data_IF_672444684009
#
_entry.id   IF_672444684009
#
_cell.length_a   1.000
_cell.length_b   1.000
_cell.length_c   1.000
_cell.angle_alpha   90.00
_cell.angle_beta   90.00
_cell.angle_gamma   90.00
#
_symmetry.space_group_name_H-M   'P 1'
#
loop_
_entity.id
_entity.type
_entity.pdbx_description
1 polymer ?
#
# COMPACT_ATOMS: atom_id res chain seq x y z
N UNK A 1 -50.22 -61.74 39.90
CA UNK A 1 -49.35 -61.24 38.40
C UNK A 1 -49.47 -60.03 37.53
N UNK A 2 -48.74 -58.71 38.31
CA UNK A 2 -48.97 -57.70 37.96
C UNK A 2 -47.65 -57.18 37.16
N UNK A 3 -47.73 -56.80 35.75
CA UNK A 3 -46.50 -56.70 35.02
C UNK A 3 -46.40 -55.01 35.17
N UNK A 4 -45.50 -54.28 35.75
CA UNK A 4 -45.46 -52.93 35.38
C UNK A 4 -44.86 -52.22 34.17
N UNK A 5 -44.95 -51.87 33.09
CA UNK A 5 -43.96 -51.18 31.96
C UNK A 5 -43.68 -50.24 32.38
N UNK A 6 -42.79 -49.70 32.04
CA UNK A 6 -41.57 -48.35 32.68
C UNK A 6 -41.73 -47.95 31.10
N UNK A 7 -42.28 -46.76 30.77
CA UNK A 7 -41.84 -45.50 29.69
C UNK A 7 -40.71 -45.14 30.13
N UNK A 8 -39.63 -45.27 29.38
CA UNK A 8 -38.20 -44.53 29.55
C UNK A 8 -38.78 -43.51 28.00
N UNK A 9 -38.92 -42.02 28.33
CA UNK A 9 -38.49 -40.92 28.11
C UNK A 9 -36.94 -40.97 27.16
N UNK A 10 -36.76 -41.05 26.26
CA UNK A 10 -35.05 -40.05 26.06
C UNK A 10 -35.82 -38.80 25.29
N UNK A 11 -35.63 -38.26 26.51
CA UNK A 11 -35.26 -36.28 25.97
C UNK A 11 -33.82 -36.03 25.19
N UNK A 12 -34.14 -35.82 23.47
CA UNK A 12 -33.56 -35.49 22.96
C UNK A 12 -33.03 -34.58 22.94
N UNK A 13 -31.98 -33.85 23.46
CA UNK A 13 -31.16 -32.20 23.72
C UNK A 13 -30.71 -31.86 22.10
N UNK A 14 -31.96 -31.24 21.14
CA UNK A 14 -31.03 -30.65 20.14
C UNK A 14 -30.12 -29.84 20.68
N UNK A 15 -29.01 -29.59 20.65
CA UNK A 15 -27.76 -28.42 20.82
C UNK A 15 -28.38 -27.50 19.47
N UNK A 16 -28.53 -26.26 20.13
CA UNK A 16 -28.58 -25.33 18.80
C UNK A 16 -26.87 -24.79 19.06
N UNK A 17 -26.05 -25.40 17.95
CA UNK A 17 -24.88 -24.71 17.43
C UNK A 17 -25.25 -23.64 17.33
N UNK A 18 -24.97 -22.07 18.13
CA UNK A 18 -25.08 -20.67 17.34
C UNK A 18 -23.47 -20.47 17.03
N UNK A 19 -23.66 -20.54 15.28
CA UNK A 19 -22.16 -19.90 14.77
C UNK A 19 -22.26 -18.84 15.12
N UNK A 20 -21.31 -18.33 15.63
CA UNK A 20 -20.36 -17.31 16.03
C UNK A 20 -19.96 -16.23 15.02
N UNK A 21 -20.49 -15.36 14.30
CA UNK A 21 -20.61 -14.66 12.58
C UNK A 21 -18.76 -14.68 13.15
N UNK A 22 -17.90 -15.28 12.59
CA UNK A 22 -16.37 -14.93 12.38
C UNK A 22 -16.24 -14.10 11.72
N UNK A 23 -16.10 -12.77 12.15
CA UNK A 23 -15.60 -11.40 11.82
C UNK A 23 -14.30 -11.42 10.98
N UNK A 24 -14.31 -10.64 9.91
CA UNK A 24 -12.88 -11.02 9.44
C UNK A 24 -12.27 -9.81 10.01
N UNK A 25 -11.11 -10.03 11.01
CA UNK A 25 -9.84 -9.17 11.17
C UNK A 25 -9.49 -8.12 10.47
N UNK A 26 -9.89 -6.75 11.24
CA UNK A 26 -9.84 -5.99 10.44
C UNK A 26 -8.15 -5.09 10.36
N UNK A 27 -7.68 -5.16 8.90
CA UNK A 27 -5.99 -4.52 8.58
C UNK A 27 -5.80 -3.24 8.77
N UNK A 28 -5.14 -2.63 9.11
CA UNK A 28 -4.97 -1.25 9.62
C UNK A 28 -3.23 -0.75 9.53
N UNK A 29 -2.65 -0.64 8.48
CA UNK A 29 -1.32 0.11 8.75
C UNK A 29 -1.35 1.72 8.40
N UNK A 30 -0.35 2.05 9.23
CA UNK A 30 -0.27 4.00 8.92
C UNK A 30 1.29 4.01 9.23
N UNK A 31 2.12 5.10 8.77
CA UNK A 31 3.32 5.59 8.82
C UNK A 31 3.35 6.81 9.60
N UNK A 32 1.91 6.95 9.88
CA UNK A 32 1.30 8.28 11.12
C UNK A 32 1.48 9.60 9.45
N UNK A 33 1.46 10.49 10.59
CA UNK A 33 1.23 11.67 10.40
C UNK A 33 2.91 12.62 9.26
N UNK A 34 2.43 13.60 8.57
CA UNK A 34 3.80 14.46 8.39
C UNK A 34 4.72 15.41 9.35
N UNK A 35 5.77 14.81 9.28
CA UNK A 35 7.10 15.36 9.91
C UNK A 35 7.14 16.58 9.86
N UNK A 36 6.73 18.00 8.60
CA UNK A 36 7.48 18.49 8.21
C UNK A 36 8.99 18.67 7.33
N UNK A 37 9.56 16.94 7.50
CA UNK A 37 11.33 17.20 7.23
C UNK A 37 11.36 16.92 5.46
N UNK A 38 10.83 16.42 4.65
CA UNK A 38 10.79 16.07 3.31
C UNK A 38 9.77 15.89 2.41
N UNK A 39 9.77 16.84 2.11
CA UNK A 39 8.93 16.77 0.75
C UNK A 39 9.56 16.16 -0.89
N UNK A 40 9.23 14.81 -0.84
CA UNK A 40 9.79 14.09 -2.02
C UNK A 40 9.11 14.01 -3.15
N UNK A 41 9.22 14.21 -4.47
CA UNK A 41 8.31 14.47 -5.73
C UNK A 41 7.99 12.98 -6.31
N UNK A 42 6.76 12.56 -6.28
CA UNK A 42 5.78 11.79 -6.64
C UNK A 42 4.78 11.91 -7.75
N UNK A 43 5.35 11.83 -9.23
CA UNK A 43 4.44 12.46 -10.14
C UNK A 43 4.63 11.43 -11.55
N UNK A 44 3.30 11.35 -11.87
CA UNK A 44 3.11 10.64 -13.20
C UNK A 44 3.86 11.28 -14.35
N UNK A 45 4.50 10.82 -15.66
CA UNK A 45 4.95 11.48 -16.41
C UNK A 45 4.07 12.16 -17.34
N UNK A 46 4.40 13.65 -17.66
CA UNK A 46 3.24 14.79 -18.55
C UNK A 46 4.37 15.14 -19.06
N UNK A 47 4.38 16.29 -20.31
CA UNK A 47 4.69 16.71 -21.58
C UNK A 47 6.01 17.55 -20.53
N UNK A 48 7.15 17.42 -21.03
CA UNK A 48 7.69 18.23 -20.39
C UNK A 48 8.41 17.58 -19.12
N UNK A 49 7.96 16.41 -18.41
CA UNK A 49 8.12 16.06 -16.42
C UNK A 49 8.48 14.46 -16.79
N UNK A 50 9.14 14.00 -16.42
CA UNK A 50 9.56 12.82 -16.18
C UNK A 50 9.06 12.62 -14.89
N UNK A 51 8.74 10.77 -15.29
CA UNK A 51 7.88 10.08 -14.17
C UNK A 51 8.90 10.53 -13.27
N UNK A 52 8.62 10.03 -11.93
CA UNK A 52 9.07 10.41 -10.34
C UNK A 52 8.44 9.66 -9.13
N UNK A 53 9.03 8.66 -8.60
CA UNK A 53 8.41 7.47 -8.15
C UNK A 53 9.14 7.78 -6.53
N UNK A 54 8.60 7.80 -5.57
CA UNK A 54 8.72 7.95 -4.02
C UNK A 54 7.71 6.72 -3.77
N UNK A 55 8.85 5.77 -3.08
CA UNK A 55 7.84 4.11 -2.08
C UNK A 55 8.39 4.30 -0.62
N UNK A 56 7.38 3.63 0.16
CA UNK A 56 7.97 3.48 1.38
C UNK A 56 7.39 2.07 1.52
N UNK A 57 7.70 1.28 2.84
CA UNK A 57 7.25 -0.10 2.75
C UNK A 57 6.47 -0.24 3.82
N UNK A 58 5.77 -1.56 4.23
CA UNK A 58 5.13 -2.03 4.94
C UNK A 58 5.10 -3.56 4.75
N UNK A 59 4.74 -4.32 5.86
CA UNK A 59 4.54 -5.87 6.11
C UNK A 59 3.26 -6.13 6.40
N UNK A 60 3.18 -6.95 5.91
CA UNK A 60 1.84 -7.99 5.74
C UNK A 60 2.01 -9.23 6.62
N UNK A 61 1.71 -9.92 7.89
CA UNK A 61 1.87 -11.22 8.38
C UNK A 61 0.99 -12.14 8.08
N UNK A 62 -0.25 -11.67 7.47
CA UNK A 62 -0.99 -12.47 6.49
C UNK A 62 -1.96 -11.95 5.38
N UNK A 63 -2.01 -13.05 4.87
CA UNK A 63 -2.91 -12.59 3.12
C UNK A 63 -4.36 -11.57 3.30
N UNK A 64 -3.85 -10.42 2.87
CA UNK A 64 -4.84 -9.42 3.31
C UNK A 64 -5.40 -8.62 1.90
N UNK A 65 -6.59 -8.42 1.92
CA UNK A 65 -7.12 -7.80 1.03
C UNK A 65 -7.52 -6.24 1.27
N UNK A 66 -6.95 -5.39 0.67
CA UNK A 66 -6.45 -4.07 0.92
C UNK A 66 -7.13 -3.27 -0.04
N UNK A 67 -8.34 -2.66 0.54
CA UNK A 67 -9.56 -2.16 -0.07
C UNK A 67 -9.21 -0.41 -0.07
N UNK A 68 -8.56 0.24 0.47
CA UNK A 68 -8.05 1.68 0.62
C UNK A 68 -6.94 1.94 1.04
N UNK A 69 -6.41 3.17 0.70
CA UNK A 69 -5.45 4.38 1.61
C UNK A 69 -5.21 5.27 1.59
N UNK A 70 -4.74 5.81 2.11
CA UNK A 70 -4.08 7.21 2.10
C UNK A 70 -2.86 7.76 2.02
N UNK A 71 -3.12 9.25 1.18
CA UNK A 71 -1.37 9.17 1.57
C UNK A 71 -1.85 10.86 1.37
N UNK A 72 -1.20 11.89 2.11
CA UNK A 72 -0.29 12.92 3.06
C UNK A 72 0.78 13.75 1.80
N UNK A 73 0.40 14.97 0.66
CA UNK A 73 1.67 15.56 0.54
C UNK A 73 0.82 17.11 -0.13
N UNK A 74 2.48 17.43 -0.96
CA UNK A 74 1.92 19.11 -1.18
C UNK A 74 1.79 19.24 -2.22
N UNK A 75 0.90 20.74 -2.58
CA UNK A 75 0.24 21.03 -3.60
C UNK A 75 1.09 22.24 -3.66
N UNK A 76 1.31 23.31 -5.07
CA UNK A 76 1.83 24.65 -4.77
C UNK A 76 0.51 25.41 -4.04
N UNK A 77 0.95 26.59 -3.25
CA UNK A 77 -0.31 27.56 -2.89
C UNK A 77 -1.39 28.25 -4.02
N UNK A 78 -2.26 28.08 -4.01
CA UNK A 78 -3.22 28.32 -4.36
C UNK A 78 -4.03 27.27 -5.54
N UNK A 79 -3.16 25.93 -5.79
CA UNK A 79 -3.53 25.30 -6.21
C UNK A 79 -5.07 24.88 -6.05
N UNK A 80 -6.02 24.68 -7.18
CA UNK A 80 -7.22 24.15 -6.72
C UNK A 80 -7.17 22.56 -6.45
N UNK A 81 -7.66 22.17 -5.54
CA UNK A 81 -7.66 20.87 -5.49
C UNK A 81 -8.21 19.53 -6.62
N UNK A 82 -9.07 20.66 -7.50
CA UNK A 82 -9.39 20.00 -8.56
C UNK A 82 -8.56 19.67 -9.97
N UNK A 83 -7.61 20.20 -9.55
CA UNK A 83 -5.91 19.72 -10.18
C UNK A 83 -5.69 18.90 -9.94
N UNK A 84 -5.76 18.20 -9.17
CA UNK A 84 -5.42 16.44 -8.76
C UNK A 84 -6.08 16.11 -9.77
N UNK A 85 -5.52 15.64 -11.07
CA UNK A 85 -6.66 14.76 -11.72
C UNK A 85 -6.11 13.37 -12.02
N UNK A 86 -5.45 12.93 -11.64
CA UNK A 86 -5.15 10.86 -11.85
C UNK A 86 -4.48 10.77 -10.41
N UNK A 87 -5.03 9.66 -9.99
CA UNK A 87 -3.65 9.09 -8.81
C UNK A 87 -3.40 7.37 -9.40
N UNK A 88 -2.19 7.35 -9.37
CA UNK A 88 -1.50 5.93 -9.50
C UNK A 88 -1.42 5.04 -8.46
N UNK A 89 -1.31 4.27 -7.83
CA UNK A 89 -0.75 2.97 -6.75
C UNK A 89 -0.34 1.73 -7.23
N UNK A 90 0.89 1.64 -7.26
CA UNK A 90 1.84 0.19 -6.93
C UNK A 90 2.21 -0.06 -6.25
N UNK A 91 2.06 -1.55 -6.38
CA UNK A 91 3.41 -2.13 -4.81
C UNK A 91 4.35 -3.01 -5.62
N UNK A 92 5.20 -3.07 -4.90
CA UNK A 92 6.67 -3.58 -5.26
C UNK A 92 6.82 -4.70 -3.98
N UNK A 93 7.82 -5.67 -4.36
CA UNK A 93 8.31 -6.42 -3.73
C UNK A 93 9.81 -5.61 -2.83
N UNK A 94 10.37 -6.48 -2.20
CA UNK A 94 11.71 -5.96 -1.59
C UNK A 94 12.54 -6.65 -2.74
N UNK A 95 13.65 -5.90 -2.96
CA UNK A 95 14.79 -6.50 -3.97
C UNK A 95 15.74 -7.90 -3.38
N UNK A 96 15.94 -8.84 -3.49
CA UNK A 96 15.91 -8.74 -5.14
C UNK A 96 14.58 -9.43 -5.46
N UNK A 97 13.49 -9.60 -5.18
CA UNK A 97 12.50 -10.17 -5.69
C UNK A 97 12.21 -9.77 -7.07
N UNK A 98 11.57 -9.86 -8.33
CA UNK A 98 11.36 -9.70 -9.27
C UNK A 98 12.13 -8.41 -10.18
N UNK A 99 13.39 -8.97 -9.77
CA UNK A 99 14.62 -8.02 -10.27
C UNK A 99 15.88 -8.51 -10.83
N UNK A 100 16.81 -7.49 -11.56
CA UNK A 100 17.81 -8.05 -12.09
C UNK A 100 19.33 -8.05 -10.62
N UNK A 101 19.38 -9.06 -11.15
CA UNK A 101 21.02 -9.34 -10.05
C UNK A 101 22.15 -9.96 -10.62
N UNK A 102 23.57 -9.35 -10.48
CA UNK A 102 23.61 -7.90 -9.95
C UNK A 102 22.83 -6.46 -10.03
N UNK A 103 22.44 -5.32 -9.40
CA UNK A 103 22.14 -4.23 -9.67
C UNK A 103 22.78 -3.68 -10.85
N UNK A 104 22.45 -3.35 -11.73
CA UNK A 104 23.20 -1.86 -12.70
C UNK A 104 24.33 -0.92 -12.65
N UNK A 105 24.98 -0.91 -11.05
CA UNK A 105 26.02 -0.46 -10.67
C UNK A 105 25.41 1.05 -11.25
N UNK A 106 24.84 1.91 -11.29
CA UNK A 106 24.10 3.19 -11.02
C UNK A 106 24.16 3.74 -9.96
N UNK A 107 23.56 2.70 -8.66
CA UNK A 107 23.56 3.10 -7.59
C UNK A 107 23.96 2.75 -6.29
N UNK A 108 24.19 3.18 -5.00
CA UNK A 108 25.49 2.48 -4.10
C UNK A 108 24.94 0.91 -3.89
N UNK A 109 23.59 0.66 -3.69
CA UNK A 109 23.23 -0.24 -3.18
C UNK A 109 21.42 -0.29 -3.55
N UNK A 110 21.15 -1.77 -3.84
CA UNK A 110 19.87 -2.44 -3.58
C UNK A 110 19.20 -3.30 -3.15
N UNK A 111 19.70 -3.13 -2.12
CA UNK A 111 19.68 -4.30 -0.74
C UNK A 111 18.23 -3.22 -0.21
N UNK A 112 17.23 -4.21 0.18
CA UNK A 112 16.31 -3.61 0.93
C UNK A 112 15.38 -2.36 -0.09
N UNK A 113 16.02 -2.00 -1.37
CA UNK A 113 15.02 -1.29 -2.13
C UNK A 113 13.73 -1.94 -2.95
N UNK A 114 12.70 -0.75 -3.64
CA UNK A 114 11.85 -1.81 -4.35
C UNK A 114 12.66 -2.54 -5.64
N UNK A 115 11.76 -3.51 -5.27
CA UNK A 115 12.02 -4.54 -6.89
C UNK A 115 12.20 -3.47 -8.33
N UNK A 116 13.08 -3.83 -9.51
CA UNK A 116 12.70 -3.51 -10.78
C UNK A 116 11.32 -3.29 -11.20
N UNK A 117 10.18 -4.15 -10.99
CA UNK A 117 9.03 -3.94 -11.62
C UNK A 117 8.01 -3.94 -10.55
N UNK A 118 6.88 -3.31 -10.85
CA UNK A 118 5.70 -3.55 -9.88
C UNK A 118 5.09 -4.85 -9.96
N UNK A 119 4.36 -5.00 -9.46
CA UNK A 119 2.98 -6.38 -9.15
C UNK A 119 1.88 -5.71 -9.96
N UNK A 120 2.27 -6.23 -10.98
CA UNK A 120 0.81 -5.99 -11.99
C UNK A 120 -0.56 -6.12 -11.53
N UNK A 121 -0.86 -6.99 -10.32
CA UNK A 121 -2.31 -7.50 -10.12
C UNK A 121 -2.49 -6.56 -9.21
N UNK A 122 -1.54 -5.47 -8.27
CA UNK A 122 -1.60 -4.77 -7.72
C UNK A 122 -1.56 -3.27 -8.06
N UNK A 123 -1.51 -2.93 -9.02
CA UNK A 123 -1.44 -1.78 -9.59
C UNK A 123 -2.89 -1.17 -9.99
N UNK A 124 -3.34 0.42 -9.41
CA UNK A 124 -4.50 0.66 -9.56
C UNK A 124 -4.05 1.60 -9.87
N UNK A 125 -4.58 2.73 -10.77
CA UNK A 125 -5.02 3.63 -11.22
C UNK A 125 -6.46 4.36 -12.17
N UNK A 126 -6.64 5.54 -11.60
CA UNK A 126 -7.75 6.06 -11.42
C UNK A 126 -8.58 6.39 -12.85
N UNK A 127 -7.57 6.66 -13.83
CA UNK A 127 -7.86 6.58 -15.06
C UNK A 127 -8.73 5.40 -15.79
N UNK A 128 -8.28 4.17 -15.46
CA UNK A 128 -9.14 2.74 -15.89
C UNK A 128 -10.03 2.90 -14.83
N UNK A 129 -10.07 3.74 -13.85
CA UNK A 129 -10.86 3.42 -12.77
C UNK A 129 -11.05 2.19 -12.17
N UNK A 130 -9.93 1.65 -11.90
CA UNK A 130 -9.39 0.53 -10.86
C UNK A 130 -9.41 0.87 -9.77
N UNK A 131 -9.43 2.45 -8.98
CA UNK A 131 -9.00 3.03 -8.08
C UNK A 131 -10.07 4.38 -8.35
N UNK A 132 -10.54 4.75 -6.99
CA UNK A 132 -11.03 6.36 -7.14
C UNK A 132 -10.57 7.28 -5.60
N UNK A 133 -10.54 8.50 -5.91
CA UNK A 133 -9.96 9.34 -4.87
C UNK A 133 -10.94 10.70 -4.55
N UNK A 134 -10.49 11.13 -3.49
CA UNK A 134 -10.94 12.05 -2.90
C UNK A 134 -9.83 13.16 -2.15
N UNK A 135 -9.96 14.51 -2.39
CA UNK A 135 -9.06 14.88 -1.73
C UNK A 135 -9.43 16.25 -0.62
N UNK A 136 -8.65 16.15 0.63
CA UNK A 136 -9.18 17.42 1.25
C UNK A 136 -7.80 18.12 1.72
N UNK A 137 -8.12 19.81 1.83
CA UNK A 137 -7.19 20.51 2.00
C UNK A 137 -6.91 20.62 3.99
N UNK A 138 -5.84 20.35 4.63
CA UNK A 138 -5.51 19.96 5.87
C UNK A 138 -4.75 20.97 6.53
N UNK A 139 -4.13 21.56 5.32
CA UNK A 139 -3.29 22.90 6.12
C UNK A 139 -2.67 23.88 4.83
N UNK A 140 -3.35 24.98 4.97
CA UNK A 140 -3.14 26.03 3.45
C UNK A 140 -2.16 26.84 3.71
N UNK A 141 -0.99 26.01 4.46
CA UNK A 141 0.73 26.91 4.57
C UNK A 141 1.25 25.94 5.32
N UNK A 142 1.45 24.63 5.09
CA UNK A 142 2.47 23.81 5.24
C UNK A 142 3.73 23.88 4.66
N UNK A 143 5.08 23.81 5.20
CA UNK A 143 6.51 23.86 5.47
C UNK A 143 6.63 22.64 5.44
N UNK A 144 7.76 22.32 4.59
CA UNK A 144 8.85 21.13 4.65
C UNK A 144 10.40 21.94 4.64
N UNK A 145 11.39 21.22 5.27
CA UNK A 145 12.55 21.64 5.76
C UNK A 145 13.70 21.37 4.54
N UNK A 146 12.93 20.43 3.55
CA UNK A 146 13.85 20.04 2.14
C UNK A 146 12.79 19.22 0.88
N UNK A 147 13.14 19.18 0.19
CA UNK A 147 12.58 18.67 -1.04
C UNK A 147 13.67 17.74 -1.95
N UNK A 148 12.97 16.76 -2.15
CA UNK A 148 14.17 16.26 -3.22
C UNK A 148 13.14 15.92 -4.54
N UNK A 149 13.25 16.86 -5.85
CA UNK A 149 12.54 17.01 -7.23
C UNK A 149 13.44 16.56 -7.86
N UNK A 150 14.82 17.30 -8.25
CA UNK A 150 15.55 17.36 -9.07
C UNK A 150 16.93 16.29 -8.72
N UNK A 151 17.36 16.03 -7.74
CA UNK A 151 18.41 15.75 -7.15
C UNK A 151 18.76 14.03 -7.60
N UNK A 152 17.74 13.88 -8.37
CA UNK A 152 17.72 11.94 -8.70
C UNK A 152 18.87 11.66 -9.04
N UNK A 153 19.86 11.45 -9.45
CA UNK A 153 20.97 11.74 -10.57
C UNK A 153 21.80 9.60 -10.07
N UNK A 154 21.91 9.39 -11.78
CA UNK A 154 22.93 7.78 -11.55
C UNK A 154 24.17 7.88 -11.01
N UNK A 155 24.25 9.16 -10.41
CA UNK A 155 25.84 8.79 -9.62
C UNK A 155 25.78 8.64 -8.18
N UNK A 156 26.11 7.91 -7.84
CA UNK A 156 26.15 7.08 -6.35
C UNK A 156 26.30 8.01 -5.40
N UNK A 157 28.02 9.12 -5.60
CA UNK A 157 28.77 9.52 -4.71
C UNK A 157 28.66 11.19 -4.53
N UNK A 158 27.41 11.71 -5.43
CA UNK A 158 26.86 12.69 -5.87
C UNK A 158 25.43 13.07 -4.82
N UNK A 159 25.76 12.72 -3.25
CA UNK A 159 24.77 13.82 -2.75
C UNK A 159 24.15 15.08 -3.02
N UNK A 160 23.22 15.50 -3.53
CA UNK A 160 22.63 16.77 -3.77
C UNK A 160 22.52 17.44 -2.59
N UNK A 161 21.48 16.70 -1.54
CA UNK A 161 21.34 17.70 -0.12
C UNK A 161 20.10 17.96 -0.53
N UNK A 162 19.40 17.49 -1.47
CA UNK A 162 17.88 17.89 -1.94
C UNK A 162 18.23 19.58 -2.26
N UNK A 163 16.64 20.16 -2.51
CA UNK A 163 16.67 21.43 -2.83
C UNK A 163 16.10 22.10 -2.03
N UNK A 164 16.60 22.63 -0.76
CA UNK A 164 16.19 23.29 0.11
C UNK A 164 14.94 23.23 0.29
N UNK A 165 13.84 24.44 1.54
CA UNK A 165 12.67 24.32 1.95
C UNK A 165 11.47 24.31 1.05
N UNK A 166 10.57 24.32 0.95
CA UNK A 166 9.25 24.58 0.28
C UNK A 166 8.10 24.44 1.37
N UNK A 167 7.31 25.56 0.86
CA UNK A 167 5.31 25.76 1.30
C UNK A 167 4.84 24.96 0.19
N UNK A 168 4.05 24.88 0.83
CA UNK A 168 2.63 24.54 -0.15
C UNK A 168 1.36 24.20 0.38
N UNK A 169 0.11 23.68 0.10
CA UNK A 169 -1.17 23.26 0.62
C UNK A 169 -0.70 21.89 0.97
N UNK A 170 -0.91 21.46 1.92
CA UNK A 170 -0.91 20.19 2.63
C UNK A 170 -2.50 19.59 1.92
N UNK A 171 -2.17 18.55 1.49
CA UNK A 171 -3.27 17.84 1.63
C UNK A 171 -3.40 15.89 1.55
N UNK A 172 -4.58 15.98 1.71
CA UNK A 172 -4.79 14.67 2.06
C UNK A 172 -5.65 13.87 0.44
N UNK A 173 -5.02 13.05 0.44
CA UNK A 173 -5.90 12.02 -0.76
C UNK A 173 -6.23 10.38 -0.33
N UNK A 174 -7.68 10.63 -0.50
CA UNK A 174 -8.56 9.44 0.16
C UNK A 174 -8.34 8.14 -0.80
N UNK A 175 -7.99 6.95 -1.07
CA UNK A 175 -7.77 6.27 -2.26
C UNK A 175 -8.94 5.30 -1.76
N UNK A 176 -9.55 4.98 -2.79
CA UNK A 176 -10.52 3.60 -2.38
C UNK A 176 -10.45 2.70 -3.78
N UNK A 177 -10.18 1.35 -3.55
CA UNK A 177 -9.67 0.53 -4.77
C UNK A 177 -10.62 -0.02 -5.29
N UNK A 178 -11.20 0.12 -6.10
CA UNK A 178 -13.06 -0.16 -6.60
C UNK A 178 -12.46 -1.78 -7.45
N UNK A 179 -11.33 -2.21 -7.54
CA UNK A 179 -10.52 -3.55 -7.10
C UNK A 179 -9.69 -4.09 -6.32
N UNK A 180 -10.30 -4.21 -5.09
CA UNK A 180 -9.49 -4.63 -3.59
C UNK A 180 -7.76 -5.31 -4.49
N UNK A 181 -6.80 -4.97 -3.73
CA UNK A 181 -5.65 -5.49 -3.62
C UNK A 181 -5.65 -6.87 -3.11
N UNK A 182 -5.32 -7.71 -3.15
CA UNK A 182 -5.22 -9.15 -2.21
C UNK A 182 -3.75 -9.56 -2.66
N UNK A 183 -3.10 -9.76 -1.44
CA UNK A 183 -1.54 -9.31 -1.27
C UNK A 183 -1.46 -10.58 -0.32
N UNK A 184 -0.59 -12.01 -0.83
CA UNK A 184 0.15 -13.12 0.58
C UNK A 184 0.64 -11.86 1.61
N UNK A 185 1.12 -12.74 2.91
CA UNK A 185 2.22 -12.46 3.67
C UNK A 185 3.19 -12.13 3.53
N UNK A 186 3.72 -10.83 3.60
CA UNK A 186 5.64 -10.37 2.67
C UNK A 186 5.57 -9.01 3.06
N UNK A 187 7.08 -8.62 2.44
CA UNK A 187 7.19 -7.46 3.10
C UNK A 187 7.20 -6.59 1.31
N UNK A 188 6.58 -5.18 0.99
CA UNK A 188 6.20 -4.72 0.31
C UNK A 188 6.70 -2.88 0.06
N UNK A 189 6.51 -2.32 -0.95
CA UNK A 189 6.42 -1.26 -1.14
C UNK A 189 5.26 -0.73 -1.69
N UNK A 190 4.73 0.52 -1.22
CA UNK A 190 3.41 1.28 -1.36
C UNK A 190 3.99 2.87 -2.48
N UNK A 191 4.03 2.48 -3.54
CA UNK A 191 3.92 3.74 -4.42
C UNK A 191 3.05 4.50 -5.10
N UNK A 192 2.85 5.68 -4.37
CA UNK A 192 1.83 6.23 -5.39
C UNK A 192 2.56 7.35 -6.16
N UNK A 193 1.44 7.82 -7.08
CA UNK A 193 1.71 8.83 -7.90
C UNK A 193 0.52 9.42 -8.78
N UNK A 194 0.64 11.00 -8.51
CA UNK A 194 -0.32 12.16 -8.62
C UNK A 194 -0.18 13.04 -9.89
N UNK A 195 -1.17 13.09 -10.50
CA UNK A 195 -0.95 14.39 -11.37
C UNK A 195 -1.62 15.42 -11.01
N UNK A 196 -0.78 16.64 -11.08
CA UNK A 196 -1.17 17.52 -10.87
C UNK A 196 -0.96 18.63 -12.43
N UNK A 197 -2.45 19.26 -11.91
CA UNK A 197 -2.39 20.24 -13.22
C UNK A 197 -1.38 21.56 -13.34
N UNK A 198 -0.72 21.97 -13.61
CA UNK A 198 0.07 22.93 -13.41
C UNK A 198 0.74 23.17 -12.16
N UNK A 199 1.50 22.26 -11.94
CA UNK A 199 1.91 21.70 -10.60
C UNK A 199 2.60 20.52 -10.30
N UNK A 200 2.90 20.47 -8.84
CA UNK A 200 3.88 18.90 -9.27
C UNK A 200 3.20 18.89 -7.37
N UNK A 201 3.29 17.19 -6.95
CA UNK A 201 2.52 16.94 -5.85
C UNK A 201 4.10 16.21 -4.90
N UNK A 202 4.49 16.96 -3.89
CA UNK A 202 5.45 16.17 -3.42
C UNK A 202 4.99 15.46 -1.74
N UNK A 203 5.06 14.31 -2.44
CA UNK A 203 4.92 13.12 -1.24
C UNK A 203 5.82 13.27 0.44
N UNK A 204 4.87 13.73 1.09
CA UNK A 204 5.70 14.19 2.59
C UNK A 204 6.00 13.01 3.18
N UNK A 205 7.27 13.16 4.34
CA UNK A 205 7.36 12.36 4.72
C UNK A 205 7.01 12.33 6.38
N UNK A 206 7.16 10.90 7.54
CA UNK A 206 6.69 10.66 8.43
C UNK A 206 7.67 10.26 8.95
N UNK A 207 7.72 10.56 10.60
CA UNK A 207 8.84 10.08 11.33
C UNK A 207 9.25 8.80 11.71
N UNK A 208 10.33 8.41 11.50
CA UNK A 208 10.67 7.51 12.18
C UNK A 208 11.85 7.44 13.54
N UNK A 209 11.40 6.01 14.20
CA UNK A 209 10.56 5.25 14.26
C UNK A 209 8.99 5.48 13.80
N UNK A 210 8.63 4.30 13.07
CA UNK A 210 6.98 4.89 13.39
C UNK A 210 6.03 5.11 14.63
N UNK A 211 5.68 6.11 14.66
CA UNK A 211 4.55 6.39 15.76
C UNK A 211 3.05 6.36 16.13
N UNK A 212 2.48 6.79 16.74
CA UNK A 212 1.03 6.76 17.10
C UNK A 212 0.79 7.88 16.01
N UNK A 213 -0.94 7.82 15.49
CA UNK A 213 -1.43 6.84 15.42
C UNK A 213 -0.47 5.27 14.06
N UNK A 214 1.00 5.44 14.08
CA UNK A 214 1.39 4.41 13.13
C UNK A 214 1.49 3.24 13.78
N UNK A 215 1.90 2.01 12.72
CA UNK A 215 1.62 0.96 13.17
C UNK A 215 3.31 -0.13 13.69
N UNK A 216 4.10 0.20 14.49
CA UNK A 216 5.27 -0.29 14.83
C UNK A 216 6.13 -1.35 14.36
N UNK A 217 6.54 -1.53 13.10
CA UNK A 217 7.38 -3.11 12.72
C UNK A 217 8.77 -3.41 13.06
N UNK A 218 8.90 -4.66 12.82
CA UNK A 218 10.43 -4.87 13.09
C UNK A 218 10.56 -4.78 11.15
N UNK A 219 11.87 -4.62 10.95
CA UNK A 219 12.52 -4.40 9.74
C UNK A 219 11.60 -3.49 8.71
N UNK A 220 11.27 -2.06 9.49
CA UNK A 220 11.17 -0.97 9.21
C UNK A 220 12.00 -0.26 8.10
N UNK A 221 12.05 -0.21 6.78
CA UNK A 221 12.62 0.13 5.26
C UNK A 221 12.65 1.77 6.07
N UNK A 222 13.71 2.44 4.83
CA UNK A 222 13.48 3.44 4.91
C UNK A 222 13.16 4.02 3.31
N UNK A 223 12.40 5.03 3.30
CA UNK A 223 11.62 5.51 1.72
C UNK A 223 12.76 5.46 0.97
N UNK A 224 12.28 5.29 -0.39
CA UNK A 224 12.87 5.59 -1.81
C UNK A 224 12.89 6.13 -3.07
N UNK A 225 14.05 6.40 -4.28
CA UNK A 225 13.19 7.45 -4.95
C UNK A 225 13.31 7.29 -6.50
N UNK A 226 13.19 6.89 -7.21
CA UNK A 226 13.52 7.02 -8.64
C UNK A 226 13.01 8.00 -9.46
N UNK A 227 13.43 8.11 -10.86
CA UNK A 227 12.98 8.98 -11.87
C UNK A 227 13.35 7.66 -13.01
N UNK A 228 12.34 8.28 -14.14
CA UNK A 228 12.94 7.54 -15.45
C UNK A 228 13.61 6.85 -16.10
N UNK A 229 15.49 8.05 -15.73
CA UNK A 229 16.66 8.00 -16.01
C UNK A 229 17.22 6.88 -14.96
N UNK A 230 16.81 6.83 -13.94
CA UNK A 230 17.41 6.08 -12.83
C UNK A 230 16.66 4.49 -13.19
N UNK A 231 15.76 4.23 -13.55
CA UNK A 231 15.16 2.73 -14.22
C UNK A 231 16.52 2.16 -14.57
N UNK A 232 16.52 0.72 -13.64
CA UNK A 232 15.51 0.04 -12.62
C UNK A 232 15.20 0.68 -11.54
N UNK A 233 16.88 1.03 -11.35
CA UNK A 233 17.42 1.59 -10.15
C UNK A 233 16.67 2.45 -8.62
N UNK A 234 17.07 1.99 -7.72
CA UNK A 234 16.36 3.41 -7.28
C UNK A 234 17.26 3.88 -5.96
N UNK A 235 17.25 4.64 -5.19
CA UNK A 235 18.14 5.66 -4.41
C UNK A 235 17.34 5.85 -3.00
N UNK A 236 18.03 5.78 -2.23
CA UNK A 236 17.36 6.47 -0.75
C UNK A 236 17.28 7.38 -0.64
N UNK A 237 16.59 8.20 -0.07
CA UNK A 237 15.87 9.39 0.14
C UNK A 237 16.87 9.85 0.99
N UNK A 238 16.97 9.81 1.89
CA UNK A 238 18.09 9.73 3.23
C UNK A 238 19.32 10.09 2.90
N UNK A 239 19.60 8.52 2.70
CA UNK A 239 20.86 7.93 2.80
C UNK A 239 22.06 8.52 1.44
N UNK A 240 21.22 8.42 0.39
CA UNK A 240 22.04 8.70 -1.07
C UNK A 240 21.60 9.80 -1.53
N UNK A 241 20.72 10.75 -1.06
CA UNK A 241 20.14 12.06 -1.70
C UNK A 241 20.63 12.86 -0.47
N UNK A 242 19.85 12.81 0.78
CA UNK A 242 20.11 14.01 1.95
C UNK A 242 21.27 14.03 2.54
N UNK A 243 22.05 12.90 2.44
CA UNK A 243 23.03 13.01 3.45
C UNK A 243 22.99 13.39 5.03
N UNK A 244 23.57 12.68 5.97
CA UNK A 244 23.93 12.88 7.16
C UNK A 244 23.55 11.66 7.83
N UNK A 245 24.01 11.97 8.92
CA UNK A 245 23.56 10.90 10.39
C UNK A 245 22.68 11.40 11.30
N UNK A 246 21.72 10.55 11.16
CA UNK A 246 21.06 9.51 10.09
C UNK A 246 19.23 9.82 9.74
N UNK A 247 19.68 11.00 8.47
CA UNK A 247 18.52 10.98 7.87
C UNK A 247 17.82 9.93 7.15
N UNK A 248 16.96 9.12 7.70
CA UNK A 248 15.88 7.91 6.89
C UNK A 248 14.58 8.62 7.41
N UNK A 249 13.74 8.24 6.41
CA UNK A 249 12.58 8.74 6.11
C UNK A 249 11.26 7.97 6.45
N UNK A 250 10.76 7.48 6.58
CA UNK A 250 8.93 7.31 6.16
C UNK A 250 8.09 8.01 5.41
N UNK A 251 7.27 7.87 4.32
CA UNK A 251 6.67 8.33 3.86
C UNK A 251 5.22 8.09 4.38
N UNK A 252 4.39 9.48 4.22
CA UNK A 252 3.08 9.71 5.13
C UNK A 252 2.24 8.63 3.87
N UNK A 253 1.30 7.57 4.48
CA UNK A 253 0.63 6.52 4.08
C UNK A 253 -0.26 5.85 5.11
N UNK A 254 -1.70 5.28 5.01
CA UNK A 254 -2.10 4.39 5.62
C UNK A 254 -2.87 3.30 4.44
N UNK A 255 -2.98 2.06 5.16
CA UNK A 255 -3.70 0.87 4.07
C UNK A 255 -4.53 0.34 4.89
N UNK A 256 -6.01 0.25 4.53
CA UNK A 256 -7.26 -0.19 4.92
C UNK A 256 -7.95 -1.56 4.39
N UNK A 257 -7.89 -2.60 5.30
CA UNK A 257 -8.56 -3.79 4.34
C UNK A 257 -9.18 -4.94 5.45
N UNK A 258 -8.60 -6.09 5.09
CA UNK A 258 -9.24 -7.17 6.05
C UNK A 258 -8.28 -8.36 5.67
N UNK A 259 -8.00 -9.05 7.19
CA UNK A 259 -7.01 -10.35 6.67
C UNK A 259 -7.88 -11.45 5.91
N UNK A 260 -7.25 -12.76 5.20
CA UNK A 260 -7.48 -14.10 4.92
C UNK A 260 -6.83 -14.76 5.38
N UNK A 261 -6.82 -15.05 6.94
CA UNK A 261 -5.37 -16.04 7.61
C UNK A 261 -5.11 -17.27 7.08
N UNK A 262 -6.28 -17.70 6.43
CA UNK A 262 -6.71 -19.25 5.80
C UNK A 262 -6.56 -19.25 4.08
N UNK A 263 -6.46 -18.05 3.10
CA UNK A 263 -6.68 -18.22 1.96
C UNK A 263 -5.21 -19.20 1.82
N UNK A 264 -5.46 -19.54 0.75
CA UNK A 264 -3.79 -20.46 -0.15
C UNK A 264 -2.96 -19.68 -0.48
N UNK A 265 -1.50 -20.77 -0.38
CA UNK A 265 -0.75 -20.09 -0.98
C UNK A 265 -0.96 -19.72 -2.01
N UNK A 266 -0.14 -19.01 -3.57
CA UNK A 266 -0.15 -18.45 -4.66
C UNK A 266 1.13 -19.80 -5.00
N UNK A 267 0.77 -19.95 -6.09
CA UNK A 267 1.85 -20.87 -7.21
C UNK A 267 0.97 -22.60 -6.89
N UNK A 268 0.29 -22.66 -5.80
CA UNK A 268 0.03 -23.95 -5.03
C UNK A 268 -1.17 -24.11 -6.05
N UNK A 269 -1.33 -25.45 -6.64
CA UNK A 269 -2.36 -26.10 -6.87
C UNK A 269 -3.80 -25.87 -6.56
N UNK A 270 -3.95 -26.00 -5.61
CA UNK A 270 -5.42 -25.63 -4.65
C UNK A 270 -5.47 -24.32 -4.00
N UNK A 271 -4.62 -23.16 -4.47
CA UNK A 271 -4.84 -21.61 -4.01
C UNK A 271 -5.81 -21.20 -4.03
N UNK A 272 -6.52 -21.37 -5.14
CA UNK A 272 -8.10 -20.86 -5.46
C UNK A 272 -8.64 -21.61 -5.04
N UNK A 273 -9.13 -22.94 -4.87
CA UNK A 273 -10.08 -23.05 -4.05
C UNK A 273 -10.45 -23.32 -2.41
N UNK A 274 -8.80 -23.37 -1.99
CA UNK A 274 -8.63 -22.99 -0.23
C UNK A 274 -8.93 -21.44 0.15
N UNK A 275 -8.83 -20.47 -0.81
CA UNK A 275 -9.16 -19.02 -0.55
C UNK A 275 -10.52 -19.12 -0.89
N UNK A 276 -11.41 -19.76 -1.77
CA UNK A 276 -12.64 -19.05 -1.93
C UNK A 276 -13.75 -20.15 -0.68
N UNK A 277 -12.95 -21.01 -0.12
CA UNK A 277 -13.47 -22.21 0.91
C UNK A 277 -13.25 -21.04 2.37
N UNK A 278 -11.83 -20.42 2.40
CA UNK A 278 -11.49 -19.65 3.53
C UNK A 278 -12.36 -18.66 3.88
N UNK A 279 -12.69 -17.72 2.79
CA UNK A 279 -13.86 -16.86 2.32
C UNK A 279 -14.95 -17.31 3.36
N UNK A 280 -15.71 -18.12 2.21
CA UNK A 280 -17.09 -18.76 2.51
C UNK A 280 -17.31 -19.34 4.25
N UNK A 281 -16.08 -19.50 4.60
CA UNK A 281 -16.30 -19.81 6.10
C UNK A 281 -16.45 -18.68 6.77
N UNK A 282 -15.31 -17.89 6.69
CA UNK A 282 -15.00 -16.98 7.23
C UNK A 282 -16.14 -15.51 7.48
N UNK A 283 -16.99 -15.46 5.88
CA UNK A 283 -18.05 -14.01 5.88
C UNK A 283 -19.18 -14.97 6.09
N UNK A 284 -19.57 -16.40 6.51
CA UNK A 284 -20.65 -17.07 6.34
C UNK A 284 -21.26 -16.80 4.81
N UNK A 285 -20.35 -16.90 3.65
CA UNK A 285 -20.89 -17.08 2.13
C UNK A 285 -20.32 -16.00 1.56
N UNK A 286 -19.84 -16.48 0.07
CA UNK A 286 -19.12 -15.61 -0.62
C UNK A 286 -19.82 -14.27 -1.03
N UNK A 287 -21.64 -13.71 -1.16
CA UNK A 287 -21.87 -12.44 -1.08
C UNK A 287 -21.52 -11.82 0.23
N UNK A 288 -21.20 -12.21 1.21
CA UNK A 288 -21.34 -11.52 2.34
C UNK A 288 -19.60 -10.94 2.24
N UNK A 289 -18.78 -11.85 1.64
CA UNK A 289 -17.25 -11.90 1.49
C UNK A 289 -17.25 -10.69 0.63
N UNK A 290 -17.42 -11.16 -0.41
CA UNK A 290 -17.45 -9.73 -1.44
C UNK A 290 -17.79 -8.11 -1.52
N UNK A 291 -18.49 -8.17 -0.46
CA UNK A 291 -18.99 -7.16 0.15
C UNK A 291 -18.57 -6.14 1.52
N UNK A 292 -18.02 -6.99 2.42
CA UNK A 292 -17.12 -6.93 3.15
C UNK A 292 -15.60 -6.63 3.01
N UNK A 293 -15.44 -7.19 1.82
CA UNK A 293 -13.99 -6.86 1.04
C UNK A 293 -14.08 -6.12 0.12
N UNK A 294 -15.00 -5.26 -0.14
CA UNK A 294 -14.85 -4.39 -1.08
C UNK A 294 -15.45 -4.47 -2.59
N UNK A 295 -15.19 -5.76 -3.00
CA UNK A 295 -15.43 -6.47 -4.50
C UNK A 295 -16.97 -5.84 -4.65
N UNK A 296 -17.18 -5.33 -5.80
CA UNK A 296 -18.24 -5.37 -6.22
C UNK A 296 -19.19 -6.44 -7.05
N UNK A 297 -18.67 -7.46 -7.11
CA UNK A 297 -19.44 -8.68 -7.30
C UNK A 297 -18.64 -9.88 -6.72
N UNK A 298 -19.27 -11.04 -6.67
CA UNK A 298 -18.85 -12.35 -6.14
C UNK A 298 -17.70 -12.96 -7.37
N UNK A 299 -17.99 -12.52 -8.75
CA UNK A 299 -17.31 -12.89 -9.54
C UNK A 299 -16.03 -11.93 -9.36
N UNK A 300 -16.05 -10.94 -9.06
CA UNK A 300 -14.87 -10.15 -9.47
C UNK A 300 -14.37 -10.28 -8.03
N UNK A 301 -14.42 -10.81 -6.60
CA UNK A 301 -14.04 -11.52 -5.57
C UNK A 301 -13.33 -12.75 -6.32
N UNK A 302 -13.56 -13.64 -6.98
CA UNK A 302 -13.20 -14.86 -7.49
C UNK A 302 -12.00 -15.10 -8.36
N UNK A 303 -11.85 -13.90 -9.13
CA UNK A 303 -11.08 -12.83 -10.25
C UNK A 303 -10.22 -12.10 -9.55
N UNK A 304 -9.72 -12.17 -8.26
CA UNK A 304 -9.36 -11.35 -7.74
C UNK A 304 -8.19 -11.96 -6.71
N UNK A 305 -8.93 -13.50 -6.05
CA UNK A 305 -7.92 -14.25 -5.91
C UNK A 305 -7.89 -15.57 -7.27
N UNK A 306 -7.88 -15.65 -7.82
CA UNK A 306 -7.27 -16.48 -9.19
C UNK A 306 -6.50 -15.60 -9.75
N UNK A 307 -6.35 -14.18 -10.03
CA UNK A 307 -4.78 -13.42 -9.85
C UNK A 307 -4.48 -13.58 -8.79
N UNK A 308 -4.23 -13.78 -7.57
CA UNK A 308 -3.62 -13.81 -6.15
C UNK A 308 -2.72 -15.16 -6.68
N UNK A 309 -3.44 -16.04 -6.98
CA UNK A 309 -3.21 -17.40 -6.95
C UNK A 309 -2.23 -17.78 -8.07
N UNK A 310 -2.55 -16.71 -9.08
CA UNK A 310 -1.34 -16.86 -10.09
C UNK A 310 -0.05 -16.66 -9.87
N UNK A 311 1.48 -17.60 -10.42
CA UNK A 311 2.87 -16.87 -9.80
C UNK A 311 3.01 -15.99 -10.55
#
# INVERSE_FOLDING_TARGET
MRLRFSLRVAAFTAGLWLATPVWADPFFFTTGNPDGQIGALSRRPSPGKLETEAADDFILTETTVVSSATITGLIPLGTPLANITNVEVEIYHVFPQDSADPPSGNVPSRMNSPADVEIDTATRDSGPGTLRFSTSLLNANFAVLNTVVNGINKKPLNTTHGEGPATGEEVEIAITFTTPIVLPAGHYFFRPEVLVTGGDFLYLSAPRPIVSPGTPFVGDLQAWIRNSNLLPDWLRIGTDIIAGDPPTFNMTFSLTGNTVPDAGTPGQANCHGKSISALAGQFGGLPAAASALGFSSIDALQDGFRAFCEP
#
